data_IF_185297204212
#
_entry.id   IF_185297204212
#
_cell.length_a   1.000
_cell.length_b   1.000
_cell.length_c   1.000
_cell.angle_alpha   90.00
_cell.angle_beta   90.00
_cell.angle_gamma   90.00
#
_symmetry.space_group_name_H-M   'P 1'
#
loop_
_entity.id
_entity.type
_entity.pdbx_description
1 polymer ?
#
# COMPACT_ATOMS: atom_id res chain seq x y z
N UNK A 1 27.64 -6.05 -50.55
CA UNK A 1 27.45 -6.79 -49.30
C UNK A 1 26.91 -6.22 -47.97
N UNK A 2 25.26 -6.45 -48.10
CA UNK A 2 24.62 -5.72 -47.16
C UNK A 2 24.74 -6.44 -45.78
N UNK A 3 25.05 -5.36 -44.86
CA UNK A 3 24.49 -6.12 -43.28
C UNK A 3 23.36 -5.90 -43.24
N UNK A 4 22.69 -7.45 -42.61
CA UNK A 4 21.76 -7.63 -41.84
C UNK A 4 21.55 -6.91 -40.56
N UNK A 5 21.25 -5.87 -40.45
CA UNK A 5 20.45 -5.86 -39.60
C UNK A 5 19.09 -6.57 -38.75
N UNK A 6 20.13 -7.34 -37.66
CA UNK A 6 19.02 -8.14 -36.72
C UNK A 6 18.00 -6.63 -35.95
N UNK A 7 16.62 -6.90 -36.00
CA UNK A 7 15.78 -6.15 -35.42
C UNK A 7 15.63 -6.45 -33.93
N UNK A 8 15.96 -4.87 -33.15
CA UNK A 8 15.89 -5.45 -31.59
C UNK A 8 14.30 -5.61 -31.67
N UNK A 9 13.99 -6.58 -30.66
CA UNK A 9 12.65 -7.19 -29.94
C UNK A 9 12.34 -5.88 -29.47
N UNK A 10 11.13 -5.35 -30.14
CA UNK A 10 10.27 -4.21 -29.31
C UNK A 10 10.16 -4.54 -28.16
N UNK A 11 10.78 -3.97 -26.86
CA UNK A 11 10.38 -3.45 -25.51
C UNK A 11 9.01 -3.03 -25.51
N UNK A 12 8.09 -3.43 -25.63
CA UNK A 12 7.14 -3.03 -25.11
C UNK A 12 7.29 -3.27 -23.58
N UNK A 13 7.66 -2.31 -22.44
CA UNK A 13 7.37 -2.68 -21.34
C UNK A 13 6.01 -2.48 -20.77
N UNK A 14 5.51 -4.34 -20.55
CA UNK A 14 4.77 -4.73 -20.01
C UNK A 14 4.79 -3.89 -18.38
N UNK A 15 3.83 -3.03 -18.48
CA UNK A 15 3.27 -2.15 -16.97
C UNK A 15 2.93 -3.82 -16.42
N UNK A 16 3.49 -3.80 -14.91
CA UNK A 16 3.04 -4.85 -14.08
C UNK A 16 1.85 -4.51 -13.75
N UNK A 17 1.45 -5.47 -13.53
CA UNK A 17 -0.10 -5.77 -13.05
C UNK A 17 -0.13 -5.12 -12.07
N UNK A 18 -1.24 -5.10 -11.96
CA UNK A 18 -1.57 -4.07 -10.24
C UNK A 18 -2.71 -4.75 -9.89
N UNK A 19 -2.84 -5.23 -8.53
CA UNK A 19 -3.84 -6.16 -7.81
C UNK A 19 -4.16 -4.94 -6.86
N UNK A 20 -5.61 -4.56 -6.62
CA UNK A 20 -5.72 -3.92 -5.41
C UNK A 20 -6.93 -4.64 -4.71
N UNK A 21 -6.36 -5.31 -3.08
CA UNK A 21 -7.18 -5.76 -2.04
C UNK A 21 -7.23 -4.87 -0.94
N UNK A 22 -8.87 -5.37 -0.26
CA UNK A 22 -9.50 -4.60 0.27
C UNK A 22 -10.05 -5.70 1.67
N UNK A 23 -10.00 -5.79 2.87
CA UNK A 23 -10.91 -6.42 3.63
C UNK A 23 -12.37 -5.87 3.44
N UNK A 24 -13.39 -7.02 3.44
CA UNK A 24 -14.96 -6.89 3.69
C UNK A 24 -15.17 -5.99 4.42
N UNK A 25 -14.37 -5.41 5.53
CA UNK A 25 -15.09 -4.34 6.53
C UNK A 25 -14.05 -3.11 6.48
N UNK A 26 -13.98 -2.48 5.46
CA UNK A 26 -13.61 -1.35 4.66
C UNK A 26 -14.37 -0.28 4.63
N UNK A 27 -13.61 1.26 5.15
CA UNK A 27 -14.62 1.94 4.06
C UNK A 27 -13.45 3.20 3.62
N UNK A 28 -13.59 3.69 2.27
CA UNK A 28 -12.86 4.54 2.01
C UNK A 28 -13.18 5.64 1.37
N UNK A 29 -12.51 6.65 1.17
CA UNK A 29 -12.66 7.82 0.21
C UNK A 29 -13.23 7.69 -0.77
N UNK A 30 -14.43 8.92 -0.71
CA UNK A 30 -15.21 9.19 -1.62
C UNK A 30 -14.90 9.20 -3.18
N UNK A 31 -13.76 10.01 -2.89
CA UNK A 31 -12.78 10.14 -4.34
C UNK A 31 -11.91 9.23 -4.37
N UNK A 32 -11.86 8.60 -4.13
CA UNK A 32 -10.93 7.23 -4.11
C UNK A 32 -10.20 6.76 -5.17
N UNK A 33 -10.56 7.04 -6.45
CA UNK A 33 -10.40 7.30 -7.35
C UNK A 33 -9.28 8.14 -8.42
N UNK A 34 -9.48 9.43 -8.12
CA UNK A 34 -8.61 10.62 -8.40
C UNK A 34 -7.63 10.23 -7.51
N UNK A 35 -7.40 10.08 -5.86
CA UNK A 35 -6.51 10.02 -5.16
C UNK A 35 -5.84 9.07 -5.92
N UNK A 36 -6.14 7.49 -6.21
CA UNK A 36 -5.41 6.69 -6.53
C UNK A 36 -4.89 6.94 -7.65
N UNK A 37 -5.03 7.94 -8.68
CA UNK A 37 -3.95 8.04 -10.27
C UNK A 37 -3.63 8.46 -9.42
N UNK A 38 -3.64 9.69 -8.75
CA UNK A 38 -1.86 11.06 -8.06
C UNK A 38 -0.93 9.82 -7.40
N UNK A 39 -1.53 7.99 -6.92
CA UNK A 39 -0.18 7.99 -6.11
C UNK A 39 0.22 7.11 -7.06
N UNK A 40 -0.50 6.66 -8.14
CA UNK A 40 -0.11 5.52 -9.55
C UNK A 40 1.11 6.60 -10.22
N UNK A 41 0.80 7.71 -10.44
CA UNK A 41 1.65 8.34 -10.51
C UNK A 41 3.05 8.72 -9.99
N UNK A 42 3.55 8.39 -8.71
CA UNK A 42 4.13 8.94 -7.59
C UNK A 42 5.21 7.98 -7.41
N UNK A 43 4.77 6.84 -8.23
CA UNK A 43 5.40 5.66 -7.59
C UNK A 43 6.63 5.61 -8.36
N UNK A 44 7.78 4.92 -7.79
CA UNK A 44 8.75 4.39 -9.21
C UNK A 44 8.53 3.17 -9.93
N UNK A 45 8.71 3.11 -11.03
CA UNK A 45 8.86 1.70 -11.68
C UNK A 45 9.46 0.64 -11.40
N UNK A 46 10.03 -0.02 -10.41
CA UNK A 46 10.44 -1.39 -9.74
C UNK A 46 9.52 -1.16 -8.16
N UNK A 47 8.33 -0.57 -7.59
CA UNK A 47 7.74 -0.95 -6.45
C UNK A 47 7.14 -2.18 -6.60
N UNK A 48 6.76 -2.23 -5.24
CA UNK A 48 6.43 -4.15 -5.22
C UNK A 48 4.73 -3.99 -4.26
N UNK A 49 4.53 -3.15 -3.36
CA UNK A 49 3.11 -2.73 -2.53
C UNK A 49 3.43 -1.25 -1.96
N UNK A 50 1.92 -1.01 -2.36
CA UNK A 50 1.70 0.14 -1.67
C UNK A 50 0.29 -0.01 -0.70
N UNK A 51 0.32 0.81 0.72
CA UNK A 51 -0.55 0.32 1.77
C UNK A 51 -1.41 1.71 1.19
N UNK A 52 -2.70 1.28 1.08
CA UNK A 52 -4.12 2.43 1.36
C UNK A 52 -4.51 2.56 2.26
N UNK A 53 -4.20 1.78 3.19
CA UNK A 53 -4.21 2.27 4.47
C UNK A 53 -3.36 1.09 5.68
N UNK A 54 -2.80 1.80 6.95
CA UNK A 54 -2.20 0.91 7.83
C UNK A 54 -2.58 1.32 9.05
N UNK A 55 -2.05 0.65 10.32
CA UNK A 55 -2.23 0.81 11.90
C UNK A 55 -0.48 1.10 12.04
N UNK A 56 -0.73 0.95 13.29
CA UNK A 56 0.44 0.92 14.43
C UNK A 56 2.02 1.51 13.66
N UNK A 57 2.29 2.12 12.85
CA UNK A 57 3.26 2.84 12.58
C UNK A 57 3.25 4.16 12.28
N UNK A 58 4.56 5.16 12.05
CA UNK A 58 4.12 6.16 11.59
C UNK A 58 4.89 6.47 10.44
N UNK A 59 3.82 6.36 9.40
CA UNK A 59 4.33 5.76 7.83
C UNK A 59 5.21 7.25 7.29
N UNK A 60 5.06 8.54 8.35
CA UNK A 60 5.41 9.59 7.98
C UNK A 60 7.29 10.14 8.20
N UNK A 61 7.72 8.57 8.72
CA UNK A 61 8.84 8.49 9.39
C UNK A 61 10.01 8.91 8.01
N UNK A 62 9.92 8.50 6.86
CA UNK A 62 10.80 9.12 6.05
C UNK A 62 10.18 10.11 5.38
N UNK A 63 10.62 10.77 4.05
CA UNK A 63 10.25 12.03 3.88
C UNK A 63 9.32 11.38 2.31
N UNK A 64 7.99 12.42 2.05
CA UNK A 64 7.45 12.03 1.27
C UNK A 64 7.99 11.85 -0.17
N UNK A 65 7.47 11.35 -1.40
CA UNK A 65 8.17 11.45 -2.48
C UNK A 65 7.71 12.96 -3.37
N UNK A 66 8.93 13.50 -3.78
CA UNK A 66 8.31 14.65 -4.68
C UNK A 66 7.16 14.46 -5.46
N UNK A 67 6.11 15.08 -5.36
CA UNK A 67 5.12 14.74 -6.36
C UNK A 67 5.22 16.62 -7.17
N UNK A 68 5.79 16.29 -8.00
CA UNK A 68 5.82 17.64 -9.15
C UNK A 68 4.60 18.61 -9.06
N UNK A 69 3.93 18.01 -8.92
CA UNK A 69 2.35 18.68 -9.22
C UNK A 69 1.70 19.15 -7.65
N UNK A 70 2.67 18.77 -6.31
CA UNK A 70 2.19 19.52 -5.14
C UNK A 70 2.61 21.07 -5.35
N UNK A 71 3.52 21.62 -5.83
CA UNK A 71 3.46 23.14 -5.91
C UNK A 71 2.66 24.06 -6.80
N UNK A 72 1.15 23.19 -7.60
CA UNK A 72 0.22 24.26 -8.06
C UNK A 72 -0.68 24.45 -7.04
N UNK A 73 -1.42 25.57 -6.83
CA UNK A 73 -2.25 26.23 -6.23
C UNK A 73 -3.58 25.51 -6.51
N UNK A 74 -3.90 24.66 -7.65
CA UNK A 74 -5.22 24.47 -7.64
C UNK A 74 -5.21 22.72 -7.44
N UNK A 75 -3.67 22.09 -7.49
CA UNK A 75 -3.56 20.78 -6.74
C UNK A 75 -3.77 20.55 -5.55
N UNK A 76 -4.64 21.76 -4.44
CA UNK A 76 -4.67 20.93 -2.94
C UNK A 76 -6.11 20.94 -2.53
N UNK A 77 -6.22 20.49 -3.44
CA UNK A 77 -7.63 19.52 -3.62
C UNK A 77 -7.82 18.38 -2.68
N UNK A 78 -6.43 17.54 -2.91
CA UNK A 78 -5.93 16.04 -2.14
C UNK A 78 -5.09 16.75 -1.63
N UNK A 79 -5.21 16.00 -0.13
CA UNK A 79 -4.07 15.70 0.77
C UNK A 79 -3.39 14.46 0.50
N UNK A 80 -2.96 14.25 -0.12
CA UNK A 80 -2.28 12.71 -0.15
C UNK A 80 -0.97 12.40 -0.52
N UNK A 81 -0.13 12.11 0.12
CA UNK A 81 1.08 12.19 0.47
C UNK A 81 1.35 10.89 0.31
N UNK A 82 2.88 10.21 -0.46
CA UNK A 82 2.89 8.90 -0.62
C UNK A 82 4.48 8.81 0.21
N UNK A 83 4.64 8.25 1.11
CA UNK A 83 5.87 7.69 1.92
C UNK A 83 6.78 6.66 1.83
N UNK A 84 7.78 5.85 1.72
CA UNK A 84 8.30 5.39 1.84
C UNK A 84 8.27 4.18 3.25
N UNK A 85 7.36 3.03 2.42
CA UNK A 85 6.97 2.72 4.04
C UNK A 85 8.49 2.36 4.83
N UNK A 86 7.96 2.62 6.21
CA UNK A 86 8.59 2.12 7.61
C UNK A 86 8.47 0.74 8.20
N UNK A 87 7.06 0.51 8.83
CA UNK A 87 6.76 -0.51 9.53
C UNK A 87 5.10 -0.78 9.54
N UNK A 88 4.72 -0.83 8.47
CA UNK A 88 3.16 -0.73 8.68
C UNK A 88 3.02 -1.95 8.78
N UNK A 89 1.25 -1.30 9.63
CA UNK A 89 0.63 -3.34 10.09
C UNK A 89 -0.87 -3.16 9.83
N UNK A 90 -1.61 -4.33 9.61
CA UNK A 90 -2.73 -4.69 9.23
C UNK A 90 -2.34 -5.11 7.78
N UNK A 91 -3.53 -5.55 7.06
CA UNK A 91 -3.96 -5.61 5.66
C UNK A 91 -5.01 -5.88 5.30
N UNK A 92 -5.45 -4.41 5.65
CA UNK A 92 -7.37 -3.82 5.51
C UNK A 92 -6.99 -3.24 3.89
N UNK A 93 -6.28 -2.85 3.47
CA UNK A 93 -6.06 -2.04 2.08
C UNK A 93 -5.14 -1.88 1.48
N UNK A 94 -4.22 -2.44 0.47
CA UNK A 94 -3.38 -2.55 -0.13
C UNK A 94 -3.11 -3.08 -1.47
N UNK A 95 -2.01 -2.34 -2.15
CA UNK A 95 -2.11 -2.81 -3.90
C UNK A 95 -0.65 -3.78 -4.15
N UNK A 96 -0.75 -4.62 -4.93
CA UNK A 96 0.48 -5.11 -4.99
C UNK A 96 0.79 -5.19 -6.88
N UNK A 97 2.27 -4.98 -7.18
CA UNK A 97 2.27 -5.41 -8.70
C UNK A 97 2.74 -6.94 -8.74
N UNK A 98 2.02 -7.56 -10.05
CA UNK A 98 2.29 -9.06 -9.99
C UNK A 98 3.98 -9.61 -9.66
N UNK A 99 4.73 -8.55 -10.01
CA UNK A 99 6.33 -9.25 -9.49
C UNK A 99 6.27 -9.16 -7.68
N UNK A 100 5.71 -8.10 -7.38
CA UNK A 100 5.89 -7.73 -5.98
C UNK A 100 4.94 -9.15 -4.94
N UNK A 101 4.34 -9.34 -5.62
CA UNK A 101 3.16 -10.46 -5.31
C UNK A 101 3.82 -11.89 -5.07
N UNK A 102 4.68 -12.14 -6.49
CA UNK A 102 5.33 -13.10 -6.73
C UNK A 102 6.47 -13.20 -5.71
N UNK A 103 7.45 -12.62 -5.61
CA UNK A 103 7.94 -11.97 -4.41
C UNK A 103 7.73 -11.84 -2.84
N UNK A 104 6.33 -11.97 -2.48
CA UNK A 104 6.03 -11.81 -1.38
C UNK A 104 5.63 -13.70 -1.12
N UNK A 105 5.01 -13.91 -2.17
CA UNK A 105 4.74 -15.19 -2.01
C UNK A 105 6.02 -16.16 -1.87
N UNK A 106 7.12 -16.10 -2.61
CA UNK A 106 7.97 -16.92 -2.23
C UNK A 106 8.76 -16.65 -0.79
N UNK A 107 8.62 -15.24 -0.53
CA UNK A 107 9.04 -14.98 1.44
C UNK A 107 8.21 -15.91 2.05
N UNK A 108 6.94 -15.85 2.03
CA UNK A 108 6.00 -16.36 2.87
C UNK A 108 5.87 -17.71 2.76
N UNK A 109 6.89 -18.29 2.00
CA UNK A 109 6.47 -20.15 1.42
C UNK A 109 8.22 -20.59 2.48
N UNK A 110 9.10 -19.56 2.35
CA UNK A 110 10.40 -20.22 2.76
C UNK A 110 10.13 -20.84 4.45
N UNK A 111 10.39 -21.83 4.24
CA UNK A 111 10.23 -22.93 5.56
C UNK A 111 10.76 -22.41 6.51
N UNK A 112 12.12 -21.14 6.98
CA UNK A 112 12.20 -20.65 8.23
C UNK A 112 11.65 -19.34 8.51
N UNK A 113 10.93 -18.81 7.85
CA UNK A 113 10.37 -17.56 7.45
C UNK A 113 9.12 -17.81 8.07
N UNK A 114 8.09 -19.14 7.16
CA UNK A 114 6.98 -19.25 7.16
C UNK A 114 6.39 -19.44 8.36
N UNK A 115 5.22 -19.06 8.41
CA UNK A 115 4.58 -19.40 9.58
C UNK A 115 5.29 -19.03 11.12
N UNK A 116 6.38 -18.06 11.13
CA UNK A 116 7.17 -17.38 12.18
C UNK A 116 6.08 -16.55 12.92
N UNK A 117 5.15 -15.90 12.35
CA UNK A 117 4.59 -14.63 12.87
C UNK A 117 3.28 -14.65 12.21
N UNK A 118 2.21 -13.40 12.44
CA UNK A 118 1.30 -12.96 11.80
C UNK A 118 1.81 -12.42 10.89
N UNK A 119 0.82 -12.17 9.31
CA UNK A 119 0.82 -12.21 8.34
C UNK A 119 1.69 -10.14 8.01
N UNK A 120 1.20 -9.15 8.94
CA UNK A 120 1.02 -8.32 8.57
C UNK A 120 2.68 -7.89 9.39
N UNK A 121 2.97 -8.56 10.44
CA UNK A 121 4.23 -8.41 11.07
C UNK A 121 5.02 -9.39 10.00
N UNK A 122 5.08 -9.96 9.41
CA UNK A 122 6.01 -10.62 8.48
C UNK A 122 6.22 -9.59 7.08
N UNK A 123 4.86 -9.27 6.27
CA UNK A 123 4.88 -7.83 5.64
C UNK A 123 6.12 -6.76 5.97
N UNK A 124 5.98 -6.68 7.18
CA UNK A 124 6.65 -5.38 7.77
C UNK A 124 8.15 -5.70 8.00
N UNK A 125 8.18 -7.08 8.19
CA UNK A 125 9.89 -7.56 8.64
C UNK A 125 10.23 -7.52 7.36
N UNK A 126 9.70 -8.03 6.24
CA UNK A 126 10.35 -8.00 4.78
C UNK A 126 10.46 -6.20 4.18
N UNK A 127 9.20 -5.80 4.44
CA UNK A 127 9.77 -4.24 4.23
C UNK A 127 11.34 -3.59 4.90
N UNK A 128 11.35 -3.73 6.34
CA UNK A 128 12.83 -2.85 7.14
C UNK A 128 13.77 -3.82 6.71
N UNK A 129 13.87 -4.76 6.58
CA UNK A 129 14.81 -5.87 5.73
C UNK A 129 15.31 -5.48 4.32
N UNK A 130 14.27 -4.52 3.60
CA UNK A 130 14.72 -3.99 2.26
C UNK A 130 14.55 -5.13 0.91
N UNK A 131 13.30 -5.92 1.61
CA UNK A 131 12.77 -7.41 0.52
C UNK A 131 12.08 -7.44 -0.28
N UNK A 132 11.44 -6.21 0.28
CA UNK A 132 10.15 -5.65 -0.24
C UNK A 132 10.42 -3.83 -0.73
N UNK A 133 10.12 -3.44 -1.61
CA UNK A 133 9.69 -1.82 -2.03
C UNK A 133 8.37 -1.43 -1.44
N UNK A 134 8.20 -0.98 -0.37
CA UNK A 134 7.05 -0.72 0.12
C UNK A 134 6.53 1.08 -0.17
N UNK A 135 5.56 1.56 -0.27
CA UNK A 135 5.23 2.65 -0.10
C UNK A 135 3.97 2.98 0.43
N UNK A 136 3.94 3.82 1.63
CA UNK A 136 2.32 3.85 2.32
C UNK A 136 1.69 5.34 1.99
N UNK A 137 0.28 5.47 2.31
CA UNK A 137 -0.13 6.82 1.81
C UNK A 137 -0.67 7.06 2.77
N UNK A 138 0.10 8.55 3.23
CA UNK A 138 -0.17 9.45 4.55
C UNK A 138 -1.60 10.59 3.92
N UNK A 139 -2.64 10.89 4.28
CA UNK A 139 -3.30 9.99 5.54
C UNK A 139 -3.69 8.73 4.30
N UNK A 140 -4.52 7.99 5.19
CA UNK A 140 -4.71 6.51 4.96
C UNK A 140 -6.14 7.20 3.91
N UNK A 141 -6.66 6.50 2.91
CA UNK A 141 -7.41 6.32 1.59
C UNK A 141 -8.69 5.29 2.34
N UNK A 142 -8.28 4.27 2.58
CA UNK A 142 -9.22 3.58 3.24
C UNK A 142 -8.59 3.09 4.75
N UNK A 143 -9.90 2.82 5.72
CA UNK A 143 -9.78 2.72 7.13
C UNK A 143 -10.40 1.59 7.24
N UNK A 144 -10.12 0.68 8.01
CA UNK A 144 -10.68 -0.72 8.86
C UNK A 144 -11.95 0.29 9.87
N UNK A 145 -13.13 -0.22 9.27
CA UNK A 145 -14.50 -0.08 10.36
C UNK A 145 -14.76 -0.76 11.11
N UNK A 146 -14.48 -0.88 12.75
CA UNK A 146 -15.08 -0.95 13.86
C UNK A 146 -16.20 -1.59 13.73
N UNK A 147 -17.10 -2.17 13.03
CA UNK A 147 -18.52 -2.25 13.21
C UNK A 147 -19.00 -3.57 13.68
N UNK A 148 -18.63 -4.32 15.37
CA UNK A 148 -19.12 -5.46 15.41
C UNK A 148 -17.85 -5.75 16.31
N UNK A 149 -18.67 -6.77 17.22
CA UNK A 149 -17.56 -7.90 17.64
C UNK A 149 -16.60 -8.70 16.60
N UNK A 150 -15.45 -8.08 17.08
CA UNK A 150 -14.22 -9.39 16.44
C UNK A 150 -14.41 -10.62 17.54
N UNK A 151 -13.93 -11.69 16.47
CA UNK A 151 -13.85 -12.91 17.33
C UNK A 151 -12.54 -12.81 18.43
N UNK A 152 -11.83 -11.90 17.77
CA UNK A 152 -10.10 -11.93 18.21
C UNK A 152 -10.42 -10.69 19.47
N UNK A 153 -11.62 -9.79 19.61
CA UNK A 153 -11.66 -8.79 20.93
C UNK A 153 -12.69 -9.59 21.44
N UNK A 154 -12.65 -10.15 22.17
CA UNK A 154 -14.12 -10.93 23.49
C UNK A 154 -14.13 -10.16 24.34
N UNK A 155 -13.33 -8.66 24.41
CA UNK A 155 -13.41 -8.81 26.02
C UNK A 155 -14.82 -7.28 26.54
N UNK A 156 -14.95 -6.64 25.05
CA UNK A 156 -16.15 -5.21 25.02
C UNK A 156 -15.40 -4.06 25.36
N UNK A 157 -14.57 -4.23 25.61
CA UNK A 157 -13.04 -3.32 25.94
C UNK A 157 -11.54 -3.88 25.50
N UNK A 158 -11.50 -4.55 24.51
CA UNK A 158 -10.27 -5.32 24.07
C UNK A 158 -9.19 -4.46 23.87
N UNK A 159 -7.98 -5.40 23.51
CA UNK A 159 -7.08 -4.92 22.87
C UNK A 159 -7.25 -4.58 21.45
N UNK A 160 -8.12 -4.17 20.61
CA UNK A 160 -8.55 -4.00 19.77
C UNK A 160 -7.60 -2.73 19.76
N UNK A 161 -7.16 -2.31 18.39
CA UNK A 161 -6.13 -1.23 18.27
C UNK A 161 -7.24 0.53 18.79
N UNK A 162 -6.46 1.21 19.78
CA UNK A 162 -7.06 2.41 19.94
C UNK A 162 -6.49 3.37 18.56
N UNK A 163 -5.94 2.34 17.76
CA UNK A 163 -5.58 3.28 16.22
C UNK A 163 -6.70 3.74 15.34
N UNK A 164 -7.09 5.41 15.18
CA UNK A 164 -8.09 5.02 14.41
C UNK A 164 -7.39 6.39 13.60
N UNK A 165 -7.56 5.43 11.89
CA UNK A 165 -6.63 6.83 11.16
C UNK A 165 -8.71 7.25 10.77
N UNK A 166 -8.29 8.28 9.89
CA UNK A 166 -9.41 8.90 9.57
C UNK A 166 -9.70 9.33 8.03
N UNK A 167 -10.66 9.55 7.59
CA UNK A 167 -11.44 9.74 6.23
C UNK A 167 -11.55 11.21 6.10
N UNK A 168 -11.18 12.00 4.88
CA UNK A 168 -11.93 13.03 5.04
C UNK A 168 -13.13 13.31 4.19
N UNK A 169 -13.36 12.65 3.43
CA UNK A 169 -15.32 12.22 2.96
C UNK A 169 -15.39 10.69 2.60
N UNK A 170 -15.79 9.73 3.42
CA UNK A 170 -15.52 8.42 3.59
C UNK A 170 -17.16 8.45 2.45
N UNK A 171 -16.97 7.39 2.17
CA UNK A 171 -18.31 6.75 1.67
C UNK A 171 -19.12 6.21 2.16
N UNK A 172 -19.23 5.45 3.45
CA UNK A 172 -20.08 5.27 4.66
C UNK A 172 -20.32 6.21 5.74
N UNK A 173 -19.47 6.92 5.88
CA UNK A 173 -20.03 8.46 6.36
C UNK A 173 -19.31 8.10 7.73
N UNK A 174 -18.79 7.60 8.56
CA UNK A 174 -18.11 7.51 9.65
C UNK A 174 -18.66 7.25 10.98
#
# INVERSE_FOLDING_TARGET
MQGLVLGQPDAHSQTDEVSVILEDDVDMERDIHDRLREVWRSLPDDWDIVFLGHCWSNETYYPALDNPEHGRPDTLRFRTALHPSFAPKCTHAYALTRTGARRLLLYLQHTPFAYSRALDQAISWLILSGKLKAFSVVPSLVVQRKIGRSDIDTSGGGMGSLWRDHLDNGVLGS
#
